data_IF_743876899755
#
_entry.id   IF_743876899755
#
_cell.length_a   1.000
_cell.length_b   1.000
_cell.length_c   1.000
_cell.angle_alpha   90.00
_cell.angle_beta   90.00
_cell.angle_gamma   90.00
#
_symmetry.space_group_name_H-M   'P 1'
#
loop_
_entity.id
_entity.type
_entity.pdbx_description
1 polymer ?
#
# COMPACT_ATOMS: atom_id res chain seq x y z
N UNK A 1 28.39 -32.43 44.80
CA UNK A 1 28.53 -32.15 46.28
C UNK A 1 28.10 -31.08 46.46
N UNK A 2 27.08 -30.90 47.87
CA UNK A 2 26.56 -29.69 48.10
C UNK A 2 25.67 -28.36 47.43
N UNK A 3 24.61 -28.23 46.93
CA UNK A 3 24.03 -27.39 48.18
C UNK A 3 23.75 -26.08 48.50
N UNK A 4 23.19 -25.42 48.14
CA UNK A 4 22.44 -24.36 48.49
C UNK A 4 21.61 -23.21 48.15
N UNK A 5 20.14 -23.57 48.13
CA UNK A 5 18.87 -23.10 47.45
C UNK A 5 18.87 -21.91 49.06
N UNK A 6 18.98 -20.51 48.20
CA UNK A 6 17.88 -19.41 49.00
C UNK A 6 16.80 -18.97 48.36
N UNK A 7 15.46 -19.24 49.10
CA UNK A 7 14.62 -18.98 48.55
C UNK A 7 14.11 -17.56 49.08
N UNK A 8 13.61 -16.66 47.99
CA UNK A 8 13.46 -15.26 48.72
C UNK A 8 12.22 -15.18 48.82
N UNK A 9 11.24 -15.21 49.77
CA UNK A 9 9.89 -14.99 49.73
C UNK A 9 9.43 -13.41 49.90
N UNK A 10 8.77 -12.42 49.05
CA UNK A 10 8.74 -11.17 49.47
C UNK A 10 6.86 -11.51 48.70
N UNK A 11 6.22 -10.57 50.04
CA UNK A 11 4.95 -10.68 50.54
C UNK A 11 4.02 -10.14 49.50
N UNK A 12 2.78 -11.24 49.49
CA UNK A 12 1.09 -9.70 48.77
C UNK A 12 1.09 -8.87 50.48
N UNK A 13 0.76 -7.38 49.60
CA UNK A 13 -0.21 -6.43 50.72
C UNK A 13 -1.56 -6.38 49.33
N UNK A 14 -2.70 -6.58 50.30
CA UNK A 14 -3.79 -6.27 49.59
C UNK A 14 -3.60 -4.89 50.10
N UNK A 15 -4.38 -3.70 49.54
CA UNK A 15 -5.19 -2.35 49.92
C UNK A 15 -5.95 -1.79 49.26
N UNK A 16 -7.28 -2.12 49.63
CA UNK A 16 -8.50 -1.89 48.79
C UNK A 16 -9.01 -0.30 50.05
N UNK A 17 -9.00 0.71 48.68
CA UNK A 17 -9.57 1.72 49.49
C UNK A 17 -10.73 2.48 48.27
N UNK A 18 -12.04 2.64 48.60
CA UNK A 18 -13.26 2.70 47.80
C UNK A 18 -13.56 4.27 48.60
N UNK A 19 -13.25 5.38 48.27
CA UNK A 19 -14.23 6.38 49.08
C UNK A 19 -15.37 7.11 47.77
N UNK A 20 -16.34 7.10 48.06
CA UNK A 20 -17.08 7.98 47.28
C UNK A 20 -17.23 9.41 47.06
N UNK A 21 -17.17 10.33 46.40
CA UNK A 21 -17.71 11.90 46.47
C UNK A 21 -18.90 12.39 46.31
N UNK A 22 -19.90 12.79 46.86
CA UNK A 22 -21.39 13.30 46.65
C UNK A 22 -20.87 14.16 46.55
N UNK A 23 -21.87 14.97 45.57
CA UNK A 23 -22.54 17.01 45.60
C UNK A 23 -22.41 16.95 44.46
N UNK A 24 -23.58 18.08 43.49
CA UNK A 24 -24.88 18.23 44.89
C UNK A 24 -26.20 18.51 43.95
N UNK A 25 -27.67 18.32 43.99
CA UNK A 25 -28.76 18.36 43.07
C UNK A 25 -29.32 19.68 43.21
N UNK A 26 -29.75 19.59 42.09
CA UNK A 26 -31.17 20.57 41.47
C UNK A 26 -31.29 21.56 41.35
N UNK A 27 -32.53 22.82 40.85
CA UNK A 27 -33.42 22.20 39.57
C UNK A 27 -33.61 23.04 38.74
N UNK A 28 -34.89 22.49 38.25
CA UNK A 28 -34.96 22.49 36.44
C UNK A 28 -35.84 23.94 35.98
N UNK A 29 -35.68 24.63 34.58
CA UNK A 29 -36.61 25.16 34.67
C UNK A 29 -37.01 25.31 32.76
N UNK A 30 -38.29 24.66 32.47
CA UNK A 30 -39.19 25.11 31.52
C UNK A 30 -38.95 25.04 30.10
N UNK A 31 -39.35 24.21 29.18
CA UNK A 31 -40.12 24.41 28.57
C UNK A 31 -41.64 24.56 28.46
N UNK A 32 -42.52 25.10 28.16
CA UNK A 32 -42.95 25.10 26.83
C UNK A 32 -43.73 26.51 25.98
N UNK A 33 -43.33 26.84 25.24
CA UNK A 33 -44.19 27.48 24.41
C UNK A 33 -44.71 27.81 22.65
N UNK A 34 -45.36 27.01 22.21
CA UNK A 34 -45.81 26.88 20.83
C UNK A 34 -45.76 28.56 20.49
N UNK A 35 -45.57 28.67 19.29
CA UNK A 35 -46.55 30.00 18.46
C UNK A 35 -46.18 29.72 17.02
N UNK A 36 -47.10 29.07 16.67
CA UNK A 36 -47.78 29.07 15.43
C UNK A 36 -47.80 30.54 14.48
N UNK A 37 -46.84 30.63 13.39
CA UNK A 37 -47.24 31.63 12.56
C UNK A 37 -47.68 30.75 11.27
N UNK A 38 -48.77 31.23 10.69
CA UNK A 38 -49.58 30.71 9.50
C UNK A 38 -49.00 32.11 8.28
N UNK A 39 -48.87 31.87 7.72
CA UNK A 39 -48.52 32.55 6.35
C UNK A 39 -49.58 31.69 4.89
N UNK A 40 -50.39 32.20 5.35
CA UNK A 40 -51.19 31.92 3.75
C UNK A 40 -50.74 32.87 2.68
N UNK A 41 -50.32 32.38 1.45
CA UNK A 41 -50.89 33.30 0.10
C UNK A 41 -50.82 32.18 -1.34
N UNK A 42 -52.14 31.70 -2.20
CA UNK A 42 -52.10 31.85 -3.15
C UNK A 42 -51.78 30.61 -3.98
N UNK A 43 -52.59 29.38 -4.24
CA UNK A 43 -52.59 29.00 -5.69
C UNK A 43 -52.24 30.18 -6.77
N UNK A 44 -51.34 29.63 -7.58
CA UNK A 44 -51.42 29.77 -8.94
C UNK A 44 -51.69 28.58 -9.60
N UNK A 45 -52.68 28.33 -10.70
CA UNK A 45 -53.13 27.52 -11.61
C UNK A 45 -52.34 27.81 -13.07
N UNK A 46 -51.19 27.19 -13.40
CA UNK A 46 -50.75 27.14 -14.85
C UNK A 46 -51.37 25.56 -15.15
N UNK A 47 -52.45 25.46 -16.26
CA UNK A 47 -52.35 24.76 -16.95
C UNK A 47 -51.08 24.75 -18.50
N UNK A 48 -50.24 23.73 -17.93
CA UNK A 48 -49.96 23.09 -19.73
C UNK A 48 -50.37 22.02 -19.96
N UNK A 49 -50.72 22.29 -21.05
CA UNK A 49 -51.25 21.12 -21.82
C UNK A 49 -50.08 20.51 -22.44
N UNK A 50 -49.99 18.90 -22.09
CA UNK A 50 -48.80 18.54 -22.79
C UNK A 50 -49.57 16.96 -23.72
N UNK A 51 -49.39 17.33 -24.89
CA UNK A 51 -49.69 16.17 -25.86
C UNK A 51 -49.14 15.11 -25.63
N UNK A 52 -49.93 13.92 -25.04
CA UNK A 52 -49.81 12.46 -25.21
C UNK A 52 -49.07 12.00 -26.56
N UNK A 53 -47.82 12.09 -26.61
CA UNK A 53 -47.18 11.30 -27.57
C UNK A 53 -46.80 9.81 -26.68
N UNK A 54 -47.16 8.91 -27.11
CA UNK A 54 -47.18 7.10 -26.68
C UNK A 54 -45.89 7.23 -26.87
N UNK A 55 -44.70 6.99 -25.83
CA UNK A 55 -43.40 6.55 -25.98
C UNK A 55 -43.24 5.11 -26.09
N UNK A 56 -42.68 4.43 -26.70
CA UNK A 56 -42.59 3.17 -26.79
C UNK A 56 -41.36 2.78 -26.08
N UNK A 57 -41.29 1.51 -24.91
CA UNK A 57 -40.62 1.39 -24.27
C UNK A 57 -38.87 1.36 -24.67
N UNK A 58 -37.88 1.93 -23.57
CA UNK A 58 -36.92 1.93 -24.08
C UNK A 58 -36.32 0.87 -24.19
N UNK A 59 -35.25 0.14 -24.63
CA UNK A 59 -34.81 -1.27 -24.44
C UNK A 59 -33.67 -1.05 -23.23
N UNK A 60 -33.37 -1.81 -22.36
CA UNK A 60 -32.21 -1.93 -21.33
C UNK A 60 -30.70 -1.38 -21.59
N UNK A 61 -30.23 -0.44 -21.25
CA UNK A 61 -28.94 0.08 -20.92
C UNK A 61 -27.84 -1.50 -21.48
N UNK A 62 -27.57 -1.02 -22.94
CA UNK A 62 -26.52 -2.13 -23.63
C UNK A 62 -25.15 -2.05 -22.67
N UNK A 63 -24.64 -3.06 -21.97
CA UNK A 63 -23.40 -2.46 -21.19
C UNK A 63 -22.44 -1.67 -22.22
N UNK A 64 -22.00 -1.02 -21.65
CA UNK A 64 -20.90 -0.01 -22.25
C UNK A 64 -19.72 -0.87 -22.16
N UNK A 65 -19.20 -1.11 -23.19
CA UNK A 65 -17.64 -2.04 -23.17
C UNK A 65 -16.49 -1.07 -22.66
N UNK A 66 -16.08 -1.75 -21.36
CA UNK A 66 -15.47 -0.84 -20.56
C UNK A 66 -14.23 -1.20 -21.55
N UNK A 67 -13.92 0.73 -22.12
CA UNK A 67 -12.37 0.45 -22.96
C UNK A 67 -11.30 0.39 -22.16
N UNK A 68 -10.54 -1.27 -22.33
CA UNK A 68 -8.99 -0.91 -21.92
C UNK A 68 -8.51 -0.19 -22.74
N UNK A 69 -8.20 1.02 -22.15
CA UNK A 69 -7.18 2.27 -22.80
C UNK A 69 -6.16 1.57 -23.21
N UNK A 70 -5.71 1.49 -24.69
CA UNK A 70 -4.39 0.76 -24.71
C UNK A 70 -3.29 1.39 -24.33
N UNK A 71 -2.32 0.99 -23.59
CA UNK A 71 -1.39 1.92 -23.24
C UNK A 71 -0.93 2.91 -24.76
N UNK A 72 -0.69 4.30 -24.33
CA UNK A 72 -0.22 4.92 -25.58
C UNK A 72 1.37 4.53 -26.13
N UNK A 73 0.87 4.20 -27.81
CA UNK A 73 1.90 4.02 -28.21
C UNK A 73 3.15 4.49 -27.64
N UNK A 74 4.53 3.22 -27.84
CA UNK A 74 5.81 3.62 -26.85
C UNK A 74 5.94 3.77 -25.43
N UNK A 75 5.18 3.67 -24.87
CA UNK A 75 5.01 3.46 -23.22
C UNK A 75 4.68 1.99 -22.66
N UNK A 76 5.99 1.86 -21.39
CA UNK A 76 5.48 0.56 -21.35
C UNK A 76 5.09 0.88 -19.74
N UNK A 77 4.78 -0.61 -19.02
CA UNK A 77 4.55 -0.68 -17.38
C UNK A 77 5.78 -0.78 -16.48
N UNK A 78 5.87 -0.03 -15.62
CA UNK A 78 6.63 -0.49 -14.69
C UNK A 78 6.02 -0.06 -13.27
N UNK A 79 6.53 0.04 -11.78
CA UNK A 79 5.84 0.52 -11.11
C UNK A 79 7.23 1.63 -10.25
N UNK A 80 6.48 2.32 -9.68
CA UNK A 80 7.22 3.17 -8.30
C UNK A 80 6.49 2.15 -6.84
N UNK A 81 7.23 2.29 -5.48
CA UNK A 81 7.24 1.72 -4.20
C UNK A 81 6.47 2.94 -3.64
N UNK A 82 5.24 2.31 -3.14
CA UNK A 82 4.53 3.52 -1.73
C UNK A 82 4.47 2.79 -0.79
N UNK A 83 4.31 3.72 0.41
CA UNK A 83 3.80 3.29 1.64
C UNK A 83 2.36 2.47 2.07
N UNK A 84 1.97 1.61 2.42
CA UNK A 84 0.69 1.49 3.22
C UNK A 84 0.88 1.00 4.25
N UNK A 85 0.38 1.41 5.24
CA UNK A 85 0.77 1.71 6.47
C UNK A 85 2.20 1.94 6.69
N UNK A 86 3.35 0.93 7.05
CA UNK A 86 4.89 1.53 7.32
C UNK A 86 5.84 0.62 5.97
N UNK A 87 4.73 -0.04 5.51
CA UNK A 87 5.96 -1.23 4.47
C UNK A 87 5.45 -0.87 3.05
N UNK A 88 6.54 -0.78 2.39
CA UNK A 88 6.66 -0.51 0.75
C UNK A 88 5.61 -1.88 0.03
N UNK A 89 5.09 -1.14 -1.45
CA UNK A 89 4.33 -2.05 -2.14
C UNK A 89 4.36 -1.10 -3.30
N UNK A 90 4.75 -1.92 -4.70
CA UNK A 90 4.88 -1.75 -6.22
C UNK A 90 3.34 -1.19 -6.34
N UNK A 91 3.16 -0.11 -7.09
CA UNK A 91 2.15 0.40 -7.32
C UNK A 91 2.40 0.87 -8.78
N UNK A 92 1.64 -0.11 -10.26
CA UNK A 92 1.61 0.29 -11.69
C UNK A 92 1.88 1.75 -11.92
N UNK A 93 3.10 2.23 -13.00
CA UNK A 93 3.17 3.29 -13.45
C UNK A 93 3.27 3.03 -15.30
N UNK A 94 3.72 4.06 -15.53
CA UNK A 94 3.92 3.98 -17.19
C UNK A 94 5.32 5.47 -17.50
N UNK A 95 5.85 4.31 -18.53
CA UNK A 95 7.52 4.96 -18.65
C UNK A 95 7.60 5.18 -20.41
N UNK A 96 8.59 5.90 -20.82
CA UNK A 96 8.69 5.74 -21.89
C UNK A 96 10.23 5.48 -22.28
N UNK A 97 10.58 4.49 -22.86
CA UNK A 97 11.70 3.97 -23.18
C UNK A 97 12.62 5.17 -24.28
N UNK A 98 13.63 4.81 -23.95
CA UNK A 98 14.73 4.43 -23.50
C UNK A 98 14.57 4.62 -22.27
N UNK A 99 14.13 5.62 -20.94
CA UNK A 99 14.19 6.29 -19.90
C UNK A 99 13.26 5.47 -18.99
N UNK A 100 13.37 4.09 -18.93
CA UNK A 100 12.05 3.98 -17.86
C UNK A 100 12.41 3.48 -16.24
N UNK A 101 13.49 3.59 -16.03
CA UNK A 101 14.01 3.53 -14.87
C UNK A 101 13.95 5.07 -14.14
N UNK A 102 14.43 6.26 -14.91
CA UNK A 102 14.13 7.32 -14.76
C UNK A 102 12.85 7.87 -14.80
N UNK A 103 11.89 7.35 -15.43
CA UNK A 103 10.45 7.36 -15.31
C UNK A 103 9.85 6.74 -13.77
N UNK A 104 10.53 5.68 -13.49
CA UNK A 104 9.64 4.98 -12.41
C UNK A 104 10.41 5.57 -11.23
N UNK A 105 11.50 6.75 -11.29
CA UNK A 105 11.81 7.74 -10.14
C UNK A 105 10.87 8.42 -10.05
N UNK A 106 10.99 9.57 -11.54
CA UNK A 106 9.72 10.22 -11.23
C UNK A 106 8.66 10.74 -10.89
N UNK A 107 8.12 9.71 -11.22
CA UNK A 107 7.05 8.77 -11.06
C UNK A 107 6.80 8.62 -8.94
N UNK A 108 7.98 7.82 -8.61
CA UNK A 108 8.10 8.00 -7.22
C UNK A 108 7.89 9.38 -6.51
N UNK A 109 8.41 9.99 -7.43
CA UNK A 109 8.61 11.09 -6.75
C UNK A 109 7.68 12.35 -6.76
N UNK A 110 6.87 12.38 -7.97
CA UNK A 110 5.57 12.85 -8.32
C UNK A 110 4.72 12.15 -6.78
N UNK A 111 4.61 11.28 -6.53
CA UNK A 111 3.79 10.57 -5.00
C UNK A 111 2.90 10.37 -5.60
N UNK A 112 2.10 9.66 -4.67
CA UNK A 112 0.83 8.57 -5.10
C UNK A 112 -0.71 9.61 -5.13
N UNK A 113 -1.29 8.88 -6.14
CA UNK A 113 -2.42 9.63 -6.68
C UNK A 113 -3.61 9.81 -5.71
N UNK A 114 -4.58 10.86 -6.13
CA UNK A 114 -5.94 10.83 -5.24
C UNK A 114 -6.21 9.91 -4.74
N UNK A 115 -6.61 8.76 -5.83
CA UNK A 115 -7.22 7.33 -6.06
C UNK A 115 -6.36 6.17 -4.78
N UNK A 116 -4.93 6.84 -5.14
CA UNK A 116 -4.18 5.53 -4.49
C UNK A 116 -3.98 6.24 -2.80
N UNK A 117 -4.10 7.63 -2.43
CA UNK A 117 -4.25 8.23 -1.24
C UNK A 117 -5.46 7.84 -0.55
N UNK A 118 -6.20 7.26 -1.11
CA UNK A 118 -7.90 7.26 -1.05
C UNK A 118 -7.86 5.65 -0.53
N UNK A 119 -7.44 5.49 -0.79
CA UNK A 119 -6.85 3.49 -0.95
C UNK A 119 -5.52 3.00 0.11
N UNK A 120 -5.07 4.17 0.85
CA UNK A 120 -4.62 4.36 1.89
C UNK A 120 -2.67 4.32 1.50
N UNK A 121 -2.67 4.33 0.21
CA UNK A 121 -0.87 4.90 0.17
C UNK A 121 -0.58 6.46 0.20
N UNK A 122 0.81 6.23 0.97
CA UNK A 122 0.95 7.46 1.44
C UNK A 122 2.93 7.13 0.82
N UNK A 123 3.72 8.62 0.99
CA UNK A 123 4.77 8.56 0.61
C UNK A 123 5.76 9.41 1.29
N UNK A 124 6.62 9.08 1.71
CA UNK A 124 7.58 9.78 2.56
C UNK A 124 9.25 10.47 1.68
N UNK A 125 8.60 10.91 0.93
CA UNK A 125 9.63 11.79 -0.17
C UNK A 125 8.98 12.83 -0.14
N UNK A 126 9.79 14.14 0.27
CA UNK A 126 9.02 15.19 0.22
C UNK A 126 9.12 15.88 -1.09
N UNK A 127 7.67 16.67 -1.19
CA UNK A 127 7.56 17.47 -2.52
C UNK A 127 8.53 18.16 -2.55
N UNK A 128 8.71 18.37 -4.37
CA UNK A 128 9.60 19.35 -5.04
C UNK A 128 10.98 18.69 -4.89
N UNK A 129 11.74 17.57 -4.46
CA UNK A 129 12.73 16.97 -4.97
C UNK A 129 12.30 16.64 -6.38
N UNK A 130 13.67 16.84 -7.07
CA UNK A 130 13.79 16.38 -9.03
C UNK A 130 14.88 15.55 -8.63
N UNK A 131 14.36 14.53 -10.22
CA UNK A 131 15.43 13.68 -10.41
C UNK A 131 16.88 14.83 -11.40
N UNK A 132 18.13 15.10 -11.36
CA UNK A 132 19.04 15.93 -11.81
C UNK A 132 19.63 14.75 -12.70
N UNK A 133 19.48 13.30 -11.80
CA UNK A 133 20.57 12.41 -12.84
C UNK A 133 20.36 10.90 -12.86
N UNK A 134 20.39 9.67 -13.65
CA UNK A 134 19.99 8.78 -13.56
C UNK A 134 21.24 8.45 -14.07
N UNK A 135 22.21 7.04 -13.56
CA UNK A 135 22.80 6.31 -14.72
C UNK A 135 23.43 4.83 -13.68
N UNK A 136 23.19 3.53 -14.87
CA UNK A 136 23.15 2.57 -14.69
C UNK A 136 24.42 1.81 -15.34
N UNK A 137 24.98 1.36 -14.36
CA UNK A 137 26.19 0.82 -14.46
C UNK A 137 26.43 -0.26 -13.49
N UNK A 138 27.20 -1.66 -14.21
CA UNK A 138 27.83 -2.40 -13.38
C UNK A 138 26.86 -3.04 -12.38
N UNK A 139 25.85 -3.12 -12.41
CA UNK A 139 24.57 -3.23 -11.46
C UNK A 139 23.86 -2.31 -10.50
N UNK A 140 25.09 -1.18 -10.63
CA UNK A 140 24.60 0.19 -9.15
C UNK A 140 23.95 1.06 -10.73
N UNK A 141 22.86 1.81 -9.61
CA UNK A 141 21.91 2.98 -10.16
C UNK A 141 22.64 3.79 -9.55
N UNK A 142 23.10 5.05 -9.86
CA UNK A 142 23.51 6.15 -9.24
C UNK A 142 22.32 7.21 -9.42
N UNK A 143 21.74 7.66 -8.89
CA UNK A 143 20.72 8.46 -9.07
C UNK A 143 20.92 10.10 -8.24
N UNK A 144 21.06 10.85 -8.80
CA UNK A 144 21.26 12.34 -7.82
C UNK A 144 19.86 13.28 -7.96
N UNK A 145 19.84 13.27 -7.40
CA UNK A 145 18.40 14.19 -6.29
C UNK A 145 18.55 15.27 -6.06
N UNK A 146 18.11 16.48 -5.66
CA UNK A 146 17.90 17.60 -4.79
C UNK A 146 17.92 17.48 -3.35
N UNK A 147 18.49 18.46 -3.07
CA UNK A 147 19.11 18.05 -1.54
C UNK A 147 17.89 17.98 -0.73
N UNK A 148 16.25 19.05 -1.36
CA UNK A 148 15.59 18.30 -0.63
C UNK A 148 14.90 16.75 -0.17
N UNK A 149 15.41 16.10 -1.04
CA UNK A 149 15.35 15.02 -0.51
C UNK A 149 15.93 14.44 1.15
N UNK A 150 16.54 15.06 1.18
CA UNK A 150 17.20 14.67 2.55
C UNK A 150 16.43 15.62 3.40
N UNK A 151 15.84 16.10 3.59
CA UNK A 151 14.71 17.62 4.17
C UNK A 151 13.70 16.96 5.09
N UNK A 152 13.09 17.24 6.35
CA UNK A 152 12.00 16.74 7.00
C UNK A 152 11.52 15.56 7.40
N UNK A 153 10.92 15.11 8.17
CA UNK A 153 10.81 14.20 8.87
C UNK A 153 11.14 13.99 10.27
N UNK A 154 10.92 12.62 10.47
CA UNK A 154 12.06 11.73 11.77
C UNK A 154 12.63 10.90 11.38
N UNK A 155 13.55 9.58 12.16
CA UNK A 155 14.31 8.57 11.36
C UNK A 155 13.31 7.71 10.52
N UNK A 156 12.44 7.97 11.08
CA UNK A 156 11.52 6.79 10.79
C UNK A 156 11.32 6.60 9.37
N UNK A 157 10.94 8.07 8.82
CA UNK A 157 10.45 8.75 7.50
C UNK A 157 11.95 9.02 6.64
N UNK A 158 12.61 9.00 7.41
CA UNK A 158 14.10 9.07 6.77
C UNK A 158 14.24 7.63 5.82
N UNK A 159 13.87 6.17 6.89
CA UNK A 159 14.36 5.39 6.39
C UNK A 159 12.72 4.50 5.63
N UNK A 160 12.15 5.16 5.68
CA UNK A 160 11.40 4.96 4.73
C UNK A 160 10.85 5.21 3.16
N UNK A 161 11.51 6.43 3.29
CA UNK A 161 12.31 7.36 2.07
C UNK A 161 13.25 6.46 1.25
N UNK A 162 13.87 6.36 1.75
CA UNK A 162 15.08 5.47 1.06
C UNK A 162 14.63 3.96 1.24
N UNK A 163 14.23 3.16 1.59
CA UNK A 163 13.41 2.05 1.04
C UNK A 163 12.80 2.30 0.05
N UNK A 164 11.61 3.13 -0.29
CA UNK A 164 10.93 3.42 -1.03
C UNK A 164 11.66 3.93 -3.08
N UNK A 165 12.96 4.46 -2.11
CA UNK A 165 13.65 4.81 -3.40
C UNK A 165 14.37 3.61 -4.07
N UNK A 166 14.68 2.59 -3.56
CA UNK A 166 15.71 2.26 -3.40
C UNK A 166 15.27 0.68 -4.15
N UNK A 167 13.99 0.19 -3.47
CA UNK A 167 12.81 -0.93 -3.72
C UNK A 167 12.47 -0.05 -5.58
N UNK A 168 12.30 0.77 -5.91
CA UNK A 168 12.03 1.51 -6.98
C UNK A 168 12.94 1.37 -8.03
N UNK A 169 14.28 1.51 -7.71
CA UNK A 169 15.44 1.14 -8.87
C UNK A 169 15.71 -0.40 -8.56
N UNK A 170 15.77 -0.66 -7.51
CA UNK A 170 16.20 -2.45 -7.89
C UNK A 170 15.18 -3.64 -8.35
N UNK A 171 13.91 -2.85 -8.77
CA UNK A 171 13.23 -3.59 -9.74
C UNK A 171 13.53 -3.96 -11.05
N UNK A 172 14.72 -3.14 -11.51
CA UNK A 172 15.37 -3.76 -12.67
C UNK A 172 16.15 -4.77 -12.24
N UNK A 173 16.13 -5.77 -13.30
CA UNK A 173 16.90 -6.90 -13.21
C UNK A 173 18.53 -6.37 -13.31
N UNK A 174 19.18 -5.25 -14.29
CA UNK A 174 20.25 -4.19 -14.25
C UNK A 174 20.98 -3.83 -13.22
N UNK A 175 19.44 -3.38 -12.05
CA UNK A 175 20.01 -3.06 -10.79
C UNK A 175 20.21 -3.89 -9.89
N UNK A 176 20.84 -3.99 -9.12
CA UNK A 176 21.19 -4.73 -7.84
C UNK A 176 21.49 -3.80 -6.50
N UNK A 177 21.91 -2.79 -6.74
CA UNK A 177 22.15 -1.56 -5.61
C UNK A 177 21.83 -0.26 -6.22
N UNK A 178 21.36 0.74 -5.08
CA UNK A 178 21.53 2.09 -5.46
C UNK A 178 22.48 2.98 -4.77
N UNK A 179 23.07 3.90 -5.58
CA UNK A 179 23.98 4.49 -4.90
C UNK A 179 23.40 6.30 -4.89
N UNK A 180 23.28 6.73 -4.27
CA UNK A 180 22.91 8.27 -3.69
C UNK A 180 23.41 9.36 -3.51
N UNK A 181 22.93 10.20 -4.62
CA UNK A 181 23.92 11.80 -4.90
C UNK A 181 22.97 12.60 -4.48
N UNK A 182 22.77 13.83 -3.86
CA UNK A 182 21.93 15.14 -3.42
C UNK A 182 22.81 16.07 -4.46
N UNK A 183 22.56 16.66 -4.46
CA UNK A 183 22.81 18.00 -5.55
C UNK A 183 24.41 17.78 -6.50
N UNK A 184 24.78 16.59 -6.83
CA UNK A 184 25.76 15.88 -7.74
C UNK A 184 27.04 15.50 -6.62
N UNK A 185 26.50 15.63 -5.09
CA UNK A 185 27.67 15.15 -4.47
C UNK A 185 27.12 13.67 -3.75
N UNK A 186 28.06 12.56 -3.73
CA UNK A 186 27.87 11.36 -3.10
C UNK A 186 27.30 11.40 -1.24
N UNK A 187 25.98 11.36 -1.44
CA UNK A 187 25.46 10.96 0.17
C UNK A 187 26.45 9.82 0.85
N UNK A 188 27.15 10.17 2.04
CA UNK A 188 27.34 8.96 2.87
C UNK A 188 27.26 9.18 4.54
N UNK A 189 26.66 10.20 4.73
CA UNK A 189 25.53 10.70 6.11
C UNK A 189 23.97 11.14 5.47
N UNK A 190 23.30 10.54 5.83
CA UNK A 190 21.73 10.96 5.28
C UNK A 190 20.77 11.93 5.85
N UNK A 191 21.01 13.11 6.01
CA UNK A 191 20.04 14.03 6.84
C UNK A 191 20.93 14.24 8.33
N UNK A 192 20.45 15.01 8.57
CA UNK A 192 20.61 15.49 9.97
C UNK A 192 20.55 14.53 11.76
N UNK A 193 19.60 13.64 11.34
CA UNK A 193 19.27 12.25 12.27
C UNK A 193 20.71 11.58 12.31
N UNK A 194 21.74 11.62 11.13
CA UNK A 194 23.32 10.89 11.19
C UNK A 194 22.91 9.15 11.01
N UNK A 195 22.26 9.56 9.57
CA UNK A 195 21.71 7.67 9.04
C UNK A 195 22.97 7.81 8.04
N UNK A 196 24.03 6.93 8.59
CA UNK A 196 24.77 6.51 7.84
C UNK A 196 24.85 5.75 7.13
N UNK A 197 25.27 5.89 5.67
CA UNK A 197 24.99 5.19 4.08
C UNK A 197 26.98 5.17 3.67
N UNK A 198 27.12 4.06 4.20
CA UNK A 198 28.44 3.58 3.81
C UNK A 198 28.81 2.47 3.01
N UNK A 199 28.05 2.20 2.26
CA UNK A 199 27.47 0.75 0.81
C UNK A 199 26.07 1.76 0.12
N UNK A 200 26.26 1.15 -1.44
CA UNK A 200 25.14 1.06 -2.10
C UNK A 200 24.17 0.89 -1.22
N UNK A 201 23.00 1.59 -1.12
CA UNK A 201 21.27 1.05 -0.69
C UNK A 201 20.90 -0.25 -1.18
N UNK A 202 20.56 -1.28 -0.90
CA UNK A 202 19.96 -2.75 -1.42
C UNK A 202 18.55 -2.58 -0.53
N UNK A 203 17.70 -3.69 -0.93
CA UNK A 203 16.32 -4.17 -0.44
C UNK A 203 16.94 -4.65 0.94
N UNK A 204 17.55 -5.54 1.34
CA UNK A 204 18.22 -6.07 2.40
C UNK A 204 17.94 -4.85 3.92
N UNK A 205 18.26 -3.67 3.46
CA UNK A 205 18.72 -2.79 4.65
C UNK A 205 17.29 -2.02 4.87
N UNK A 206 16.41 -2.90 4.23
CA UNK A 206 15.07 -2.17 4.75
C UNK A 206 13.98 -3.18 5.28
N UNK A 207 14.36 -4.61 5.52
CA UNK A 207 13.44 -5.58 5.73
C UNK A 207 12.15 -4.74 7.00
N UNK A 208 12.58 -4.01 7.64
CA UNK A 208 11.76 -3.23 8.33
C UNK A 208 10.71 -2.86 8.14
N UNK A 209 11.15 -1.86 6.84
CA UNK A 209 9.82 -1.61 5.92
C UNK A 209 9.33 -2.74 4.40
N UNK A 210 9.83 -3.70 4.74
CA UNK A 210 9.35 -4.72 3.60
C UNK A 210 7.90 -5.74 4.29
N UNK A 211 7.24 -5.80 3.25
CA UNK A 211 5.80 -6.39 3.94
C UNK A 211 6.29 -7.91 4.19
N UNK A 212 5.95 -9.01 5.01
CA UNK A 212 6.08 -10.21 5.34
C UNK A 212 5.94 -11.18 3.74
N UNK A 213 5.38 -10.61 2.94
CA UNK A 213 4.94 -11.42 1.58
C UNK A 213 5.01 -9.78 0.56
N UNK A 214 5.95 -10.23 -0.32
CA UNK A 214 6.22 -8.83 -1.19
C UNK A 214 5.98 -9.75 -2.81
N UNK A 215 5.07 -9.33 -3.23
CA UNK A 215 4.51 -9.62 -4.73
C UNK A 215 5.78 -8.46 -5.42
N UNK A 216 6.31 -8.77 -6.40
CA UNK A 216 6.65 -7.96 -7.11
C UNK A 216 6.38 -8.17 -8.86
N UNK A 217 5.43 -8.83 -8.75
CA UNK A 217 4.29 -8.74 -9.81
C UNK A 217 3.47 -10.08 -9.23
N UNK A 218 2.05 -9.44 -9.83
CA UNK A 218 1.38 -8.70 -10.20
C UNK A 218 1.96 -7.09 -9.47
N UNK A 219 2.01 -6.15 -9.89
CA UNK A 219 1.73 -4.30 -9.13
C UNK A 219 0.58 -4.15 -8.71
N UNK A 220 0.11 -3.23 -8.09
CA UNK A 220 -0.90 -3.02 -7.52
C UNK A 220 -1.83 -2.24 -8.82
N UNK A 221 -2.82 -2.37 -8.78
CA UNK A 221 -4.00 -2.18 -10.02
C UNK A 221 -3.20 -3.04 -11.68
N UNK A 222 -1.94 -3.63 -11.79
CA UNK A 222 -1.85 -4.71 -12.85
C UNK A 222 -3.19 -4.90 -13.42
N UNK A 223 -3.20 -4.83 -14.73
CA UNK A 223 -4.55 -6.00 -15.23
C UNK A 223 -3.60 -7.44 -15.08
N UNK A 224 -4.83 -8.45 -14.99
CA UNK A 224 -4.08 -9.70 -14.64
C UNK A 224 -5.12 -10.71 -15.88
N UNK A 225 -4.73 -11.63 -15.95
CA UNK A 225 -5.45 -12.89 -16.63
C UNK A 225 -5.25 -14.24 -15.87
N UNK A 226 -5.84 -15.06 -16.19
CA UNK A 226 -5.54 -16.50 -15.76
C UNK A 226 -4.58 -16.82 -17.36
N UNK A 227 -3.75 -18.25 -17.02
CA UNK A 227 -2.49 -18.21 -15.98
C UNK A 227 -2.26 -16.76 -15.48
N UNK A 228 -1.81 -16.53 -14.13
CA UNK A 228 -1.30 -15.54 -13.25
C UNK A 228 0.35 -15.97 -12.96
N UNK A 229 1.18 -15.69 -13.42
CA UNK A 229 2.32 -15.51 -12.75
C UNK A 229 2.80 -14.70 -11.41
N UNK A 230 3.30 -15.15 -10.61
CA UNK A 230 2.98 -14.35 -9.48
C UNK A 230 4.68 -14.56 -8.85
N UNK A 231 5.32 -13.66 -8.83
CA UNK A 231 6.70 -13.76 -8.46
C UNK A 231 6.82 -12.48 -7.09
N UNK A 232 8.24 -12.45 -6.38
CA UNK A 232 8.39 -11.77 -5.29
C UNK A 232 9.44 -12.61 -4.09
N UNK A 233 9.82 -11.70 -3.24
CA UNK A 233 9.83 -12.04 -1.68
C UNK A 233 9.32 -12.16 -0.83
N UNK A 234 9.93 -13.15 -0.15
CA UNK A 234 9.06 -13.31 1.46
C UNK A 234 9.63 -13.87 2.72
N UNK A 235 9.44 -13.41 3.82
CA UNK A 235 10.19 -14.23 5.53
C UNK A 235 9.00 -14.63 6.23
N UNK A 236 8.36 -15.83 5.97
CA UNK A 236 7.21 -16.54 6.35
C UNK A 236 7.98 -17.45 7.05
N UNK A 237 7.06 -18.06 8.49
CA UNK A 237 7.41 -19.05 8.93
C UNK A 237 7.41 -20.08 8.12
N UNK A 238 8.51 -21.42 8.57
CA UNK A 238 8.81 -22.31 7.13
C UNK A 238 8.74 -22.19 5.94
N UNK A 239 9.21 -20.78 5.61
CA UNK A 239 8.83 -20.33 4.31
C UNK A 239 7.83 -20.81 3.58
N UNK A 240 6.68 -20.87 3.96
CA UNK A 240 5.02 -21.66 3.50
C UNK A 240 4.24 -20.34 3.69
N UNK A 241 3.43 -20.26 3.05
CA UNK A 241 2.18 -18.73 2.93
C UNK A 241 1.02 -19.21 2.13
N UNK A 242 0.35 -18.82 1.45
CA UNK A 242 -1.00 -19.07 0.49
C UNK A 242 -1.12 -17.54 0.15
N UNK A 243 -1.71 -17.89 -1.44
CA UNK A 243 -1.90 -16.72 -2.01
C UNK A 243 -3.20 -17.05 -2.72
N UNK A 244 -4.35 -16.23 -2.33
CA UNK A 244 -5.59 -16.28 -3.08
C UNK A 244 -5.87 -15.50 -4.07
N UNK A 245 -6.44 -15.20 -5.09
CA UNK A 245 -6.82 -14.97 -6.02
C UNK A 245 -8.69 -14.18 -5.37
N UNK A 246 -8.71 -12.90 -5.53
CA UNK A 246 -10.22 -12.92 -5.29
C UNK A 246 -10.52 -11.51 -6.32
N UNK A 247 -12.34 -11.68 -6.38
CA UNK A 247 -12.54 -10.76 -7.06
C UNK A 247 -13.51 -9.75 -6.27
N UNK A 248 -14.02 -8.86 -7.10
CA UNK A 248 -14.58 -7.78 -5.87
C UNK A 248 -15.91 -8.29 -5.50
N UNK A 249 -16.78 -9.22 -5.57
CA UNK A 249 -17.73 -9.91 -4.42
C UNK A 249 -16.39 -10.28 -3.48
N UNK A 250 -15.89 -10.46 -3.65
CA UNK A 250 -14.70 -11.31 -2.48
C UNK A 250 -15.23 -12.83 -2.73
N UNK A 251 -15.26 -13.18 -3.76
CA UNK A 251 -15.27 -14.65 -4.05
C UNK A 251 -13.35 -15.03 -4.42
N UNK A 252 -13.48 -16.05 -3.68
CA UNK A 252 -11.81 -16.79 -3.69
C UNK A 252 -11.85 -17.44 -5.26
N UNK A 253 -10.97 -16.91 -6.29
CA UNK A 253 -11.41 -17.40 -7.68
C UNK A 253 -9.99 -18.73 -7.70
N UNK A 254 -8.98 -18.58 -6.90
CA UNK A 254 -8.00 -19.50 -6.54
C UNK A 254 -7.31 -19.53 -4.94
N UNK A 255 -7.00 -20.71 -4.46
CA UNK A 255 -6.18 -20.65 -3.56
C UNK A 255 -4.54 -21.16 -3.80
N UNK A 256 -3.56 -20.97 -3.72
CA UNK A 256 -2.47 -21.57 -3.91
C UNK A 256 -1.38 -21.20 -2.74
N UNK A 257 -1.19 -22.66 -2.22
CA UNK A 257 0.26 -23.34 -1.55
C UNK A 257 1.54 -22.31 -2.16
N UNK A 258 2.49 -21.58 -1.76
CA UNK A 258 3.78 -21.31 -1.97
C UNK A 258 4.54 -21.75 -0.85
N UNK A 259 5.83 -21.88 -1.08
CA UNK A 259 6.93 -22.36 -0.72
C UNK A 259 8.10 -21.42 -1.49
N UNK A 260 8.50 -20.17 -0.40
CA UNK A 260 9.73 -19.78 -1.00
C UNK A 260 11.45 -20.18 -0.76
N UNK A 261 11.81 -19.87 -1.17
CA UNK A 261 13.78 -20.44 -1.01
C UNK A 261 14.02 -20.14 0.18
N UNK A 262 13.36 -19.45 1.43
CA UNK A 262 13.68 -19.32 2.89
C UNK A 262 12.81 -19.03 3.49
N UNK A 263 13.01 -19.29 4.47
CA UNK A 263 12.22 -18.90 5.73
C UNK A 263 12.39 -18.00 6.62
N UNK A 264 11.82 -17.96 7.96
CA UNK A 264 11.61 -16.87 8.97
C UNK A 264 13.51 -16.74 9.35
N UNK A 265 13.70 -15.09 9.86
CA UNK A 265 14.70 -14.38 9.55
C UNK A 265 15.81 -14.24 8.28
N UNK A 266 15.56 -14.83 7.28
CA UNK A 266 16.26 -14.92 5.98
C UNK A 266 15.09 -14.61 4.86
N UNK A 267 14.82 -13.70 4.31
CA UNK A 267 13.84 -13.17 3.10
C UNK A 267 14.37 -14.10 1.98
N UNK A 268 13.41 -15.11 1.60
CA UNK A 268 13.66 -15.90 0.39
C UNK A 268 12.71 -15.42 -0.74
N UNK A 269 12.62 -16.09 -2.23
CA UNK A 269 12.19 -15.66 -3.21
C UNK A 269 11.09 -16.29 -3.60
N UNK A 270 10.28 -16.26 -4.48
CA UNK A 270 8.76 -17.27 -4.78
C UNK A 270 8.71 -17.15 -6.39
N UNK A 271 8.44 -17.67 -7.40
CA UNK A 271 7.64 -17.60 -8.48
C UNK A 271 6.82 -18.82 -9.09
N UNK A 272 5.23 -18.64 -8.82
CA UNK A 272 4.42 -19.15 -9.02
C UNK A 272 3.45 -19.58 -10.39
N UNK A 273 2.90 -19.67 -10.81
CA UNK A 273 1.96 -19.09 -11.70
C UNK A 273 -0.03 -20.30 -11.03
N UNK A 274 -0.70 -18.98 -11.05
CA UNK A 274 -2.00 -19.15 -10.55
C UNK A 274 -2.91 -19.64 -11.54
N UNK A 275 -3.47 -20.41 -11.57
CA UNK A 275 -4.62 -21.12 -13.02
C UNK A 275 -6.21 -20.60 -11.73
N UNK A 276 -6.98 -19.81 -12.96
CA UNK A 276 -8.40 -19.80 -12.18
C UNK A 276 -9.13 -19.84 -13.06
N UNK A 277 -10.38 -19.80 -13.07
CA UNK A 277 -11.92 -19.40 -13.92
C UNK A 277 -13.08 -18.77 -13.42
N UNK A 278 -13.45 -17.91 -14.49
CA UNK A 278 -14.96 -17.69 -13.96
C UNK A 278 -14.30 -16.40 -13.34
N UNK A 279 -13.67 -15.37 -13.58
CA UNK A 279 -13.31 -14.22 -13.56
C UNK A 279 -14.23 -13.02 -14.32
N UNK A 280 -14.76 -12.41 -13.18
CA UNK A 280 -15.70 -10.83 -13.92
C UNK A 280 -14.49 -9.96 -14.45
N UNK A 281 -14.31 -8.98 -15.53
CA UNK A 281 -13.80 -8.02 -15.44
C UNK A 281 -14.22 -6.89 -14.40
N UNK A 282 -13.23 -6.79 -13.48
CA UNK A 282 -13.49 -5.55 -12.54
C UNK A 282 -12.30 -5.79 -11.72
N UNK A 283 -12.07 -5.08 -10.35
CA UNK A 283 -11.03 -4.59 -9.46
C UNK A 283 -11.30 -6.11 -8.61
N UNK A 284 -10.24 -6.62 -8.61
CA UNK A 284 -9.85 -7.79 -7.26
C UNK A 284 -8.44 -7.62 -6.68
N UNK A 285 -8.52 -8.90 -5.96
CA UNK A 285 -7.49 -8.48 -5.03
C UNK A 285 -6.60 -10.22 -5.01
N UNK A 286 -5.32 -9.88 -5.13
CA UNK A 286 -4.20 -10.83 -4.58
C UNK A 286 -3.93 -10.93 -2.90
N UNK A 287 -4.13 -12.02 -2.59
CA UNK A 287 -4.02 -11.57 -1.16
C UNK A 287 -3.12 -12.62 -0.60
N UNK A 288 -1.72 -12.43 0.21
CA UNK A 288 -0.70 -13.18 0.68
C UNK A 288 -1.40 -13.81 2.04
N UNK A 289 -1.28 -14.99 2.40
CA UNK A 289 -1.44 -14.83 3.75
C UNK A 289 -1.15 -16.02 4.54
N UNK A 290 -1.25 -16.28 6.27
CA UNK A 290 -0.92 -17.61 6.16
C UNK A 290 -1.59 -18.02 7.94
N UNK A 291 -1.56 -19.20 8.35
CA UNK A 291 -2.23 -19.71 9.38
C UNK A 291 -0.70 -19.25 10.33
N UNK A 292 -1.39 -18.38 11.70
CA UNK A 292 -0.86 -17.82 12.84
C UNK A 292 -0.05 -19.03 13.53
N UNK A 293 1.12 -19.01 14.01
CA UNK A 293 1.64 -20.56 14.74
C UNK A 293 1.29 -20.66 15.97
N UNK A 294 0.46 -19.46 16.46
CA UNK A 294 0.44 -18.97 17.69
C UNK A 294 -1.12 -19.50 18.49
N UNK A 295 -2.29 -19.88 17.05
CA UNK A 295 -3.41 -20.00 17.43
C UNK A 295 -4.07 -20.47 16.29
N UNK A 296 -3.60 -20.82 14.92
CA UNK A 296 -3.63 -21.01 13.66
C UNK A 296 -5.18 -20.19 13.18
N UNK A 297 -5.11 -19.05 13.17
CA UNK A 297 -5.58 -18.14 12.78
C UNK A 297 -4.87 -17.83 11.46
N UNK A 298 -6.37 -17.21 10.91
CA UNK A 298 -6.06 -16.87 9.30
C UNK A 298 -5.05 -15.15 9.43
N UNK A 299 -3.56 -15.15 8.67
CA UNK A 299 -3.12 -13.72 9.17
C UNK A 299 -2.98 -13.45 7.46
N UNK A 300 -3.23 -12.12 7.15
CA UNK A 300 -3.09 -12.09 5.60
C UNK A 300 -2.48 -10.80 5.66
N UNK A 301 -1.21 -10.69 5.57
CA UNK A 301 -0.15 -10.31 5.58
C UNK A 301 0.21 -9.33 4.05
N UNK A 302 -0.45 -9.53 2.81
CA UNK A 302 -0.58 -8.58 1.93
C UNK A 302 -1.58 -8.69 0.72
N UNK A 303 -1.70 -7.49 0.93
CA UNK A 303 -2.72 -7.52 -0.51
C UNK A 303 -2.63 -6.32 -1.51
N UNK A 304 -2.54 -7.07 -2.53
CA UNK A 304 -2.06 -6.21 -4.21
C UNK A 304 -3.51 -6.44 -4.66
N UNK A 305 -4.28 -5.31 -4.88
CA UNK A 305 -5.55 -4.80 -5.67
C UNK A 305 -4.80 -5.24 -7.07
N UNK A 306 -5.85 -5.95 -7.95
CA UNK A 306 -5.00 -6.13 -9.23
C UNK A 306 -6.68 -6.04 -10.13
N UNK A 307 -6.19 -5.80 -11.32
CA UNK A 307 -8.17 -5.66 -12.90
C UNK A 307 -7.79 -7.18 -12.84
N UNK A 308 -9.20 -7.77 -12.63
CA UNK A 308 -8.94 -8.93 -13.31
C UNK A 308 -9.70 -8.54 -15.00
N UNK A 309 -9.59 -9.39 -16.13
CA UNK A 309 -10.11 -9.12 -16.94
C UNK A 309 -10.06 -10.20 -18.02
#
# INVERSE_FOLDING_TARGET
MSSTTARVAAALTAGALALAGCGEAAPPAAAPTTTTTTTTTTTSTAVSTTPTTTSKPAPPPTPRPTTTRPLPAGTVQTAAYFLRGEKVYPVLRTATPPAVAGDAVRALLAGPTAAERAAGYRTAVPSGVALRGLTIRGGTATVDLTGAFASGGGSASMFARLAQLTFTLTRFSTVDRVALWLDGVPVRVFSGEGIVIDHPLVRADYEDQTPVVLPDSPVAYAQVRSPLRVWGTANTFEAVFHLDVRDAAGRTLTTARVQATSGTGTRGTFDVTLRFSGARPGLGKLIAWYHSPKDGSRVEVGVTPIRLG
#
